data_IF_498524178232
#
_entry.id   IF_498524178232
#
_cell.length_a   1.000
_cell.length_b   1.000
_cell.length_c   1.000
_cell.angle_alpha   90.00
_cell.angle_beta   90.00
_cell.angle_gamma   90.00
#
_symmetry.space_group_name_H-M   'P 1'
#
loop_
_entity.id
_entity.type
_entity.pdbx_description
1 polymer ?
#
# COMPACT_ATOMS: atom_id res chain seq x y z
N UNK A 1 -27.67 9.47 -35.60
CA UNK A 1 -27.58 10.55 -34.01
C UNK A 1 -26.79 9.79 -33.45
N UNK A 2 -25.32 10.64 -33.67
CA UNK A 2 -24.38 10.37 -32.34
C UNK A 2 -25.18 11.36 -30.92
N UNK A 3 -25.46 10.56 -29.97
CA UNK A 3 -25.61 11.17 -28.94
C UNK A 3 -24.17 11.05 -28.31
N UNK A 4 -23.42 12.44 -28.58
CA UNK A 4 -22.40 12.94 -27.59
C UNK A 4 -22.82 13.19 -25.85
N UNK A 5 -21.79 11.83 -25.73
CA UNK A 5 -21.73 11.32 -23.78
C UNK A 5 -21.91 12.84 -23.49
N UNK A 6 -22.24 12.44 -22.39
CA UNK A 6 -21.82 13.68 -20.98
C UNK A 6 -20.32 13.63 -20.73
N UNK A 7 -19.85 14.90 -20.62
CA UNK A 7 -18.31 15.36 -20.15
C UNK A 7 -18.59 13.97 -19.26
N UNK A 8 -19.17 14.49 -18.00
CA UNK A 8 -18.76 13.00 -16.93
C UNK A 8 -19.16 11.55 -16.86
N UNK A 9 -20.01 11.42 -18.04
CA UNK A 9 -19.39 9.66 -18.69
C UNK A 9 -18.27 9.58 -19.49
N UNK A 10 -18.03 10.25 -19.97
CA UNK A 10 -16.65 10.14 -20.63
C UNK A 10 -15.44 10.21 -19.78
N UNK A 11 -15.37 10.87 -18.64
CA UNK A 11 -14.36 10.84 -17.79
C UNK A 11 -14.91 9.29 -16.91
N UNK A 12 -15.78 9.11 -16.67
CA UNK A 12 -16.01 7.57 -16.04
C UNK A 12 -15.46 6.28 -16.56
N UNK A 13 -16.02 6.69 -18.40
CA UNK A 13 -15.36 5.54 -19.55
C UNK A 13 -14.20 5.83 -19.27
N UNK A 14 -13.29 6.36 -19.51
CA UNK A 14 -12.10 6.96 -19.49
C UNK A 14 -11.30 5.96 -18.20
N UNK A 15 -11.67 6.44 -17.32
CA UNK A 15 -11.70 5.52 -15.63
C UNK A 15 -11.62 4.36 -15.77
N UNK A 16 -12.54 3.91 -16.20
CA UNK A 16 -13.19 2.58 -16.42
C UNK A 16 -11.90 1.65 -17.06
N UNK A 17 -11.48 2.40 -18.48
CA UNK A 17 -10.17 1.88 -19.27
C UNK A 17 -9.24 1.65 -18.85
N UNK A 18 -8.54 3.10 -17.71
CA UNK A 18 -7.66 3.21 -17.09
C UNK A 18 -7.53 2.13 -15.88
N UNK A 19 -8.61 1.56 -15.32
CA UNK A 19 -8.57 0.79 -14.28
C UNK A 19 -8.27 -0.60 -15.00
N UNK A 20 -8.96 -0.90 -16.06
CA UNK A 20 -8.47 -2.10 -16.84
C UNK A 20 -7.12 -2.27 -17.47
N UNK A 21 -6.72 -1.31 -17.94
CA UNK A 21 -5.32 -1.57 -18.38
C UNK A 21 -4.23 -1.34 -16.88
N UNK A 22 -4.73 -1.07 -16.04
CA UNK A 22 -3.63 -0.73 -14.25
C UNK A 22 -3.76 -2.08 -13.96
N UNK A 23 -5.01 -2.66 -13.97
CA UNK A 23 -4.83 -4.57 -13.23
C UNK A 23 -4.37 -5.27 -14.32
N UNK A 24 -4.11 -4.91 -15.51
CA UNK A 24 -3.31 -5.81 -16.80
C UNK A 24 -1.78 -5.74 -16.21
N UNK A 25 -1.20 -4.56 -15.76
CA UNK A 25 0.28 -3.94 -15.75
C UNK A 25 0.39 -4.53 -14.69
N UNK A 26 -0.37 -4.62 -13.10
CA UNK A 26 -0.63 -5.14 -12.09
C UNK A 26 -0.41 -6.61 -11.99
N UNK A 27 -0.34 -7.22 -12.81
CA UNK A 27 -1.26 -8.90 -12.69
C UNK A 27 0.13 -9.31 -13.46
N UNK A 28 0.46 -8.53 -14.98
CA UNK A 28 1.72 -9.13 -15.43
C UNK A 28 2.86 -8.70 -15.00
N UNK A 29 3.40 -7.53 -13.57
CA UNK A 29 4.43 -7.87 -13.19
C UNK A 29 4.13 -9.28 -11.64
N UNK A 30 2.98 -9.03 -11.19
CA UNK A 30 2.58 -10.43 -10.59
C UNK A 30 3.53 -11.42 -11.15
N UNK A 31 3.04 -11.81 -12.09
CA UNK A 31 3.56 -12.76 -13.13
C UNK A 31 4.64 -12.97 -13.27
N UNK A 32 5.60 -11.91 -13.91
CA UNK A 32 6.56 -11.96 -14.31
C UNK A 32 7.11 -12.19 -13.23
N UNK A 33 7.02 -11.30 -11.92
CA UNK A 33 8.12 -12.15 -10.48
C UNK A 33 7.75 -13.07 -10.31
N UNK A 34 6.91 -13.82 -10.03
CA UNK A 34 6.65 -15.39 -9.76
C UNK A 34 7.47 -16.37 -10.81
N UNK A 35 7.29 -15.82 -12.01
CA UNK A 35 8.06 -16.91 -13.17
C UNK A 35 9.69 -16.59 -13.03
N UNK A 36 10.25 -15.08 -12.38
CA UNK A 36 11.29 -15.59 -12.75
C UNK A 36 12.40 -14.83 -11.11
N UNK A 37 11.48 -15.36 -10.35
CA UNK A 37 12.30 -15.41 -8.86
C UNK A 37 12.62 -16.47 -8.38
N UNK A 38 13.81 -16.22 -7.53
CA UNK A 38 14.26 -17.25 -6.87
C UNK A 38 13.09 -17.74 -5.67
N UNK A 39 14.22 -18.54 -4.75
CA UNK A 39 13.35 -18.87 -3.35
C UNK A 39 13.76 -17.77 -1.97
N UNK A 40 13.96 -16.98 -1.95
CA UNK A 40 14.52 -15.52 -1.17
C UNK A 40 13.02 -15.83 -0.29
N UNK A 41 13.72 -16.14 1.00
CA UNK A 41 12.96 -15.77 2.16
C UNK A 41 13.05 -15.31 3.68
N UNK A 42 12.52 -14.59 4.01
CA UNK A 42 12.57 -14.30 5.28
C UNK A 42 11.78 -14.76 6.46
N UNK A 43 12.46 -15.01 7.41
CA UNK A 43 12.03 -15.72 8.49
C UNK A 43 10.66 -15.02 9.51
N UNK A 44 9.72 -15.19 10.00
CA UNK A 44 8.74 -14.70 10.73
C UNK A 44 9.41 -15.47 12.09
N UNK A 45 9.41 -14.80 13.87
CA UNK A 45 9.93 -14.86 14.52
C UNK A 45 8.96 -14.66 15.83
N UNK A 46 9.13 -15.65 16.85
CA UNK A 46 8.31 -14.89 18.13
C UNK A 46 9.51 -15.24 19.66
N UNK A 47 9.70 -14.34 20.58
CA UNK A 47 9.93 -15.23 21.75
C UNK A 47 8.72 -15.43 22.59
N UNK A 48 8.37 -16.67 23.43
CA UNK A 48 7.57 -16.69 24.02
C UNK A 48 7.99 -16.84 25.82
N UNK A 49 7.35 -16.43 26.84
CA UNK A 49 8.04 -16.34 27.96
C UNK A 49 8.28 -17.67 28.33
N UNK A 50 9.19 -18.13 28.80
CA UNK A 50 9.10 -19.23 29.56
C UNK A 50 9.49 -19.41 30.96
N UNK A 51 9.43 -18.20 32.21
CA UNK A 51 9.43 -18.19 33.09
C UNK A 51 8.10 -16.31 33.35
N UNK A 52 8.24 -16.42 34.80
CA UNK A 52 7.59 -15.36 35.47
C UNK A 52 8.48 -14.09 34.70
N UNK A 53 7.39 -12.79 34.91
CA UNK A 53 8.57 -11.71 33.90
C UNK A 53 9.34 -11.34 35.12
N UNK A 54 10.50 -10.91 34.58
CA UNK A 54 11.84 -10.85 35.29
C UNK A 54 12.85 -11.98 34.79
N UNK A 55 12.04 -12.82 34.30
CA UNK A 55 13.27 -14.22 34.76
C UNK A 55 14.26 -13.66 33.01
N UNK A 56 15.29 -15.23 32.42
CA UNK A 56 16.09 -15.05 31.13
C UNK A 56 15.14 -14.59 30.19
N UNK A 57 15.82 -13.96 29.34
CA UNK A 57 15.01 -12.79 28.32
C UNK A 57 14.72 -14.64 27.61
N UNK A 58 13.67 -14.54 26.90
CA UNK A 58 12.79 -15.68 25.96
C UNK A 58 13.73 -16.18 24.68
N UNK A 59 13.88 -17.06 24.29
CA UNK A 59 14.84 -18.17 22.88
C UNK A 59 14.16 -17.15 21.77
N UNK A 60 14.47 -16.43 20.81
CA UNK A 60 13.97 -16.19 20.08
C UNK A 60 13.82 -17.77 18.93
N UNK A 61 12.60 -17.97 18.49
CA UNK A 61 12.02 -18.92 17.64
C UNK A 61 11.74 -18.94 16.40
N UNK A 62 11.92 -19.49 15.20
CA UNK A 62 11.69 -19.39 14.02
C UNK A 62 10.05 -20.24 13.70
N UNK A 63 9.63 -19.32 13.31
CA UNK A 63 7.67 -19.81 13.04
C UNK A 63 7.83 -20.24 11.78
N UNK A 64 8.00 -20.04 11.08
CA UNK A 64 8.00 -20.15 9.49
C UNK A 64 8.51 -18.71 8.32
N UNK A 65 9.17 -19.20 7.37
CA UNK A 65 9.50 -18.56 6.71
C UNK A 65 8.63 -17.84 5.72
N UNK A 66 8.24 -16.92 5.03
CA UNK A 66 7.93 -15.87 3.84
C UNK A 66 8.86 -15.93 2.54
N UNK A 67 8.48 -16.48 2.01
CA UNK A 67 9.00 -16.39 0.58
C UNK A 67 8.56 -14.81 -0.34
N UNK A 68 9.90 -13.99 -0.14
CA UNK A 68 9.42 -12.99 -0.83
C UNK A 68 8.67 -12.88 -1.74
N UNK A 69 9.02 -13.21 -2.65
CA UNK A 69 8.27 -13.36 -4.09
C UNK A 69 6.49 -13.59 -4.12
N UNK A 70 6.31 -14.31 -3.27
CA UNK A 70 4.62 -14.46 -2.72
C UNK A 70 4.30 -13.42 -1.83
N UNK A 71 4.82 -12.38 -1.28
CA UNK A 71 4.58 -11.39 -0.51
C UNK A 71 4.54 -10.21 -1.40
N UNK A 72 5.81 -9.98 -2.50
CA UNK A 72 5.06 -9.34 -3.50
C UNK A 72 4.15 -9.28 -4.35
N UNK A 73 4.03 -10.43 -5.02
CA UNK A 73 2.90 -10.77 -5.77
C UNK A 73 1.37 -11.00 -5.42
N UNK A 74 1.57 -10.68 -4.07
CA UNK A 74 0.03 -10.96 -3.54
C UNK A 74 -0.06 -9.48 -3.01
N UNK A 75 0.51 -8.28 -3.37
CA UNK A 75 -0.53 -6.82 -3.05
C UNK A 75 -0.15 -6.45 -4.60
N UNK A 76 0.61 -7.05 -5.48
CA UNK A 76 0.06 -6.55 -6.81
C UNK A 76 -1.33 -7.44 -7.24
N UNK A 77 -1.12 -8.63 -6.81
CA UNK A 77 -2.64 -9.48 -7.56
C UNK A 77 -3.87 -8.98 -6.66
N UNK A 78 -3.58 -8.26 -5.50
CA UNK A 78 -4.45 -7.64 -4.85
C UNK A 78 -5.33 -6.32 -5.98
N UNK A 79 -4.43 -5.40 -6.21
CA UNK A 79 -4.58 -4.54 -6.96
C UNK A 79 -5.31 -4.86 -8.15
N UNK A 80 -4.60 -5.65 -8.84
CA UNK A 80 -5.26 -6.54 -10.12
C UNK A 80 -6.60 -6.53 -9.95
N UNK A 81 -7.03 -7.73 -9.31
CA UNK A 81 -8.26 -8.14 -8.72
C UNK A 81 -9.25 -6.95 -8.64
N UNK A 82 -8.61 -5.82 -7.87
CA UNK A 82 -9.76 -4.56 -6.89
C UNK A 82 -9.69 -3.57 -8.70
N UNK A 83 -8.84 -3.41 -9.54
CA UNK A 83 -9.23 -2.92 -10.54
C UNK A 83 -10.21 -3.65 -11.16
N UNK A 84 -9.88 -4.86 -12.05
CA UNK A 84 -10.90 -5.61 -12.21
C UNK A 84 -12.49 -5.95 -12.13
N UNK A 85 -12.47 -6.04 -10.76
CA UNK A 85 -13.39 -6.26 -9.98
C UNK A 85 -14.60 -4.48 -9.73
N UNK A 86 -13.50 -3.69 -9.95
CA UNK A 86 -14.24 -2.19 -10.01
C UNK A 86 -14.82 -2.01 -11.66
N UNK A 87 -13.78 -2.53 -12.43
CA UNK A 87 -14.58 -2.70 -13.63
C UNK A 87 -15.47 -3.48 -14.72
N UNK A 88 -15.89 -4.51 -13.95
CA UNK A 88 -16.72 -5.72 -14.16
C UNK A 88 -18.33 -5.27 -14.30
N UNK A 89 -18.95 -5.46 -15.05
CA UNK A 89 -20.19 -5.38 -15.67
C UNK A 89 -21.22 -5.52 -13.86
N UNK A 90 -22.17 -4.90 -13.66
CA UNK A 90 -22.86 -5.02 -12.47
C UNK A 90 -22.05 -4.11 -11.21
N UNK A 91 -20.87 -4.23 -11.08
CA UNK A 91 -20.63 -3.54 -9.77
C UNK A 91 -19.35 -2.24 -10.59
N UNK A 92 -19.64 -1.98 -11.89
CA UNK A 92 -19.10 -0.73 -12.23
C UNK A 92 -20.44 0.52 -12.12
N UNK A 93 -21.27 -0.27 -12.33
CA UNK A 93 -22.22 0.97 -11.93
C UNK A 93 -23.01 1.41 -10.48
N UNK A 94 -22.17 0.71 -9.37
CA UNK A 94 -22.10 0.62 -7.71
C UNK A 94 -21.07 1.89 -7.73
N UNK A 95 -19.93 1.25 -8.57
CA UNK A 95 -18.94 2.06 -8.44
C UNK A 95 -18.92 3.58 -9.07
N UNK A 96 -19.50 3.50 -10.28
CA UNK A 96 -19.28 4.79 -10.66
C UNK A 96 -20.81 5.52 -9.99
N UNK A 97 -21.21 5.24 -9.01
CA UNK A 97 -22.59 5.85 -8.67
C UNK A 97 -21.86 6.34 -7.33
N UNK A 98 -20.79 5.96 -6.42
CA UNK A 98 -19.98 6.25 -4.98
C UNK A 98 -19.34 7.28 -5.76
N UNK A 99 -18.35 7.41 -6.84
CA UNK A 99 -17.68 8.57 -7.32
C UNK A 99 -18.38 9.34 -7.96
N UNK A 100 -19.30 9.48 -7.78
CA UNK A 100 -20.67 10.43 -8.29
C UNK A 100 -21.02 11.13 -6.94
N UNK A 101 -20.79 10.41 -5.90
CA UNK A 101 -21.18 10.84 -4.24
C UNK A 101 -19.64 11.02 -3.61
N UNK A 102 -18.39 11.65 -4.66
CA UNK A 102 -17.63 11.84 -3.95
C UNK A 102 -16.47 10.69 -2.89
N UNK A 103 -16.82 9.69 -3.52
CA UNK A 103 -16.81 8.27 -2.10
C UNK A 103 -16.39 7.14 -3.20
N UNK A 104 -15.19 6.57 -2.90
CA UNK A 104 -14.48 5.34 -3.31
C UNK A 104 -14.12 4.15 -2.00
N UNK A 105 -14.75 3.49 -2.22
CA UNK A 105 -14.96 2.55 -0.88
C UNK A 105 -14.02 1.46 -1.12
N UNK A 106 -13.99 1.09 -2.43
CA UNK A 106 -13.14 0.10 -3.36
C UNK A 106 -11.49 0.25 -3.14
N UNK A 107 -11.24 1.52 -3.49
CA UNK A 107 -9.93 1.95 -3.21
C UNK A 107 -9.73 2.00 -1.65
N UNK A 108 -9.98 2.00 -0.59
CA UNK A 108 -9.83 2.11 0.73
C UNK A 108 -9.64 0.87 1.22
N UNK A 109 -10.49 -0.35 0.44
CA UNK A 109 -10.63 -1.46 1.23
C UNK A 109 -9.43 -2.29 0.46
N UNK A 110 -9.09 -2.11 -0.66
CA UNK A 110 -8.25 -2.85 -0.88
C UNK A 110 -6.57 -1.87 -1.22
N UNK A 111 -6.76 -0.58 -0.46
CA UNK A 111 -5.35 0.08 0.06
C UNK A 111 -4.69 -0.42 1.25
N UNK A 112 -6.15 -0.67 1.93
CA UNK A 112 -5.78 -1.43 3.63
C UNK A 112 -5.29 -2.59 4.17
N UNK A 113 -5.75 -3.38 2.92
CA UNK A 113 -4.81 -4.61 2.51
C UNK A 113 -3.54 -4.45 2.20
N UNK A 114 -3.31 -4.14 0.66
CA UNK A 114 -2.21 -3.96 -0.41
C UNK A 114 -1.20 -3.58 0.06
N UNK A 115 -1.85 -1.92 0.49
CA UNK A 115 -0.54 -1.40 1.40
C UNK A 115 0.32 -2.03 2.85
N UNK A 116 -0.87 -2.44 4.05
CA UNK A 116 -0.54 -3.11 4.56
C UNK A 116 0.82 -4.44 4.63
N UNK A 117 0.07 -5.19 3.63
CA UNK A 117 1.51 -5.71 2.93
C UNK A 117 2.90 -5.81 2.44
N UNK A 118 2.89 -4.02 1.73
CA UNK A 118 3.44 -3.42 1.42
C UNK A 118 5.21 -3.31 2.96
N UNK A 119 4.11 -3.01 3.65
CA UNK A 119 5.03 -2.03 4.79
C UNK A 119 5.07 -3.12 6.02
N UNK A 120 4.68 -4.44 5.41
CA UNK A 120 5.12 -5.73 6.50
C UNK A 120 6.41 -6.59 5.56
N UNK A 121 6.39 -6.24 3.93
CA UNK A 121 7.54 -6.43 3.68
C UNK A 121 8.72 -5.55 3.89
N UNK A 122 8.80 -4.36 4.13
CA UNK A 122 9.89 -3.17 4.09
C UNK A 122 10.17 -3.30 5.52
N UNK A 123 9.05 -3.55 6.82
CA UNK A 123 9.40 -3.99 7.56
C UNK A 123 10.58 -5.37 8.14
N UNK A 124 10.11 -6.28 7.15
CA UNK A 124 11.22 -7.41 7.45
C UNK A 124 12.29 -7.51 6.47
N UNK A 125 12.43 -6.31 5.99
CA UNK A 125 13.65 -5.80 5.29
C UNK A 125 15.08 -4.92 5.92
N UNK A 126 13.94 -4.73 6.82
CA UNK A 126 14.51 -3.49 8.09
C UNK A 126 15.30 -4.52 9.25
N UNK A 127 15.09 -5.99 9.08
CA UNK A 127 15.20 -6.73 9.97
C UNK A 127 13.92 -6.86 11.01
N UNK A 128 12.96 -6.37 11.08
CA UNK A 128 11.91 -6.48 11.78
C UNK A 128 11.03 -8.44 11.83
N UNK A 129 11.49 -9.17 12.23
CA UNK A 129 10.98 -10.71 12.15
C UNK A 129 10.04 -11.13 13.30
N UNK A 130 9.62 -10.52 14.40
CA UNK A 130 8.63 -10.84 15.48
C UNK A 130 7.24 -10.66 14.87
N UNK A 131 6.63 -11.40 15.21
CA UNK A 131 5.14 -12.12 14.44
C UNK A 131 4.10 -10.71 15.03
N UNK A 132 4.68 -10.20 16.41
CA UNK A 132 3.35 -9.45 17.44
C UNK A 132 3.97 -8.30 16.28
N UNK A 133 5.01 -7.58 16.31
CA UNK A 133 5.19 -6.61 15.60
C UNK A 133 4.72 -6.28 13.95
N UNK A 134 4.90 -7.56 13.19
CA UNK A 134 4.64 -7.56 12.61
C UNK A 134 2.58 -7.70 11.79
N UNK A 135 1.93 -7.89 12.97
CA UNK A 135 0.46 -7.68 12.96
C UNK A 135 0.53 -6.67 12.94
N UNK A 136 1.15 -6.21 14.55
CA UNK A 136 0.21 -4.34 15.16
C UNK A 136 1.20 -3.67 13.95
N UNK A 137 2.06 -3.49 12.98
CA UNK A 137 2.60 -2.75 11.70
C UNK A 137 1.49 -3.13 10.75
N UNK A 138 1.26 -4.04 10.15
CA UNK A 138 -0.06 -4.41 9.52
C UNK A 138 -1.16 -3.52 10.02
N UNK A 139 -1.82 -3.86 11.07
CA UNK A 139 -3.24 -3.71 12.07
C UNK A 139 -3.26 -1.88 11.66
N UNK A 140 -1.96 -1.22 12.14
CA UNK A 140 -2.09 0.29 12.13
C UNK A 140 -1.95 0.78 10.91
N UNK A 141 -1.42 0.51 9.93
CA UNK A 141 -1.23 0.49 8.57
C UNK A 141 -2.55 0.32 8.28
N UNK A 142 -3.33 -0.69 8.23
CA UNK A 142 -4.80 -0.72 8.01
C UNK A 142 -5.72 0.42 8.07
N UNK A 143 -5.45 0.36 9.53
CA UNK A 143 -6.20 1.73 10.42
C UNK A 143 -6.07 2.91 9.68
N UNK A 144 -5.09 3.86 9.56
CA UNK A 144 -4.33 4.32 9.11
C UNK A 144 -5.19 4.92 7.27
N UNK A 145 -5.27 3.68 6.67
CA UNK A 145 -6.15 3.46 5.26
C UNK A 145 -7.45 3.72 5.71
N UNK A 146 -7.72 3.35 6.76
CA UNK A 146 -9.40 3.32 7.07
C UNK A 146 -9.75 4.83 7.45
N UNK A 147 -8.93 5.40 8.36
CA UNK A 147 -8.88 6.92 8.47
C UNK A 147 -9.54 8.03 7.20
N UNK A 148 -8.41 7.51 5.91
CA UNK A 148 -9.05 7.74 4.72
C UNK A 148 -10.27 7.46 4.32
N UNK A 149 -11.05 6.99 4.29
CA UNK A 149 -12.46 5.69 4.48
C UNK A 149 -13.29 6.59 4.79
N UNK A 150 -12.93 7.18 6.50
CA UNK A 150 -13.96 7.82 7.55
C UNK A 150 -14.24 9.46 6.91
N UNK A 151 -12.81 10.11 6.69
CA UNK A 151 -13.24 11.22 6.36
C UNK A 151 -13.58 11.11 4.81
N UNK A 152 -13.38 10.07 3.60
CA UNK A 152 -14.46 10.28 2.36
C UNK A 152 -15.70 10.06 2.27
N UNK A 153 -16.25 9.57 3.80
CA UNK A 153 -17.62 9.24 3.94
C UNK A 153 -18.15 10.26 4.54
N UNK A 154 -17.57 10.94 5.78
CA UNK A 154 -18.37 12.04 6.37
C UNK A 154 -18.15 13.11 5.95
N UNK A 155 -16.86 13.90 5.33
CA UNK A 155 -16.54 15.08 4.80
C UNK A 155 -16.47 15.32 3.21
N UNK A 156 -16.90 16.93 3.05
CA UNK A 156 -17.42 16.87 1.94
C UNK A 156 -15.90 17.95 1.40
N UNK A 157 -15.08 17.75 0.16
CA UNK A 157 -14.26 18.52 -0.38
C UNK A 157 -14.84 20.23 -0.28
N UNK A 158 -13.79 20.49 0.26
CA UNK A 158 -13.80 22.27 0.23
C UNK A 158 -14.15 22.92 1.74
N UNK A 159 -14.71 22.14 2.48
CA UNK A 159 -14.81 22.63 4.11
C UNK A 159 -15.02 21.40 4.73
N UNK A 160 -13.55 20.13 4.94
CA UNK A 160 -13.87 19.45 5.72
C UNK A 160 -13.56 19.41 6.94
N UNK A 161 -13.65 18.76 8.20
CA UNK A 161 -13.06 18.15 9.38
C UNK A 161 -11.81 17.72 9.24
N UNK A 162 -10.69 18.17 9.38
CA UNK A 162 -9.58 17.49 9.34
C UNK A 162 -9.16 16.30 10.18
N UNK A 163 -10.02 16.05 11.42
CA UNK A 163 -9.66 15.17 12.44
C UNK A 163 -9.37 13.49 11.87
N UNK A 164 -9.88 12.93 11.00
CA UNK A 164 -9.96 11.75 10.60
C UNK A 164 -8.97 11.89 9.43
N UNK A 165 -8.10 12.89 9.09
CA UNK A 165 -7.00 12.99 8.47
C UNK A 165 -5.71 13.13 9.32
N UNK A 166 -6.01 13.80 10.53
CA UNK A 166 -5.00 13.86 11.28
C UNK A 166 -4.59 12.46 12.21
N UNK A 167 -5.80 12.03 12.53
CA UNK A 167 -5.83 10.70 12.96
C UNK A 167 -4.76 9.67 12.19
N UNK A 168 -5.52 9.83 10.74
CA UNK A 168 -4.78 8.82 9.89
C UNK A 168 -3.41 9.15 9.94
N UNK A 169 -2.91 10.40 9.70
CA UNK A 169 -1.41 10.65 9.56
C UNK A 169 -0.69 10.12 11.38
N UNK A 170 -1.24 10.46 11.90
CA UNK A 170 -0.58 9.87 13.08
C UNK A 170 -0.33 8.81 13.29
N UNK A 171 -1.85 7.50 12.61
CA UNK A 171 -1.51 6.12 12.84
C UNK A 171 -0.51 5.72 12.24
N UNK A 172 -0.52 6.22 10.97
CA UNK A 172 0.80 6.43 9.66
C UNK A 172 1.99 6.09 9.74
N UNK A 173 2.26 7.25 11.08
CA UNK A 173 3.52 7.66 11.48
C UNK A 173 4.30 6.27 11.99
N UNK A 174 3.64 5.24 13.18
CA UNK A 174 3.84 4.27 13.91
C UNK A 174 4.64 3.54 13.25
N UNK A 175 4.17 2.69 11.82
CA UNK A 175 5.13 1.90 11.37
C UNK A 175 6.28 2.53 10.46
N UNK A 176 6.36 3.55 10.18
CA UNK A 176 7.57 4.14 9.65
C UNK A 176 8.69 4.59 10.87
N UNK A 177 8.33 4.63 12.26
CA UNK A 177 8.88 4.82 13.59
C UNK A 177 9.38 3.60 13.23
N UNK A 178 8.83 2.77 13.75
CA UNK A 178 9.41 1.47 14.07
C UNK A 178 10.36 0.93 13.20
N UNK A 179 10.23 1.07 11.75
CA UNK A 179 10.78 0.60 10.65
C UNK A 179 12.34 1.66 10.53
N UNK A 180 12.14 3.04 10.41
CA UNK A 180 13.49 4.07 11.04
C UNK A 180 14.31 3.60 12.41
N UNK A 181 13.40 3.04 13.12
CA UNK A 181 14.28 2.35 14.49
C UNK A 181 15.53 1.11 14.04
N UNK A 182 14.90 0.68 13.55
CA UNK A 182 15.62 -0.50 13.30
C UNK A 182 16.76 -0.68 12.32
N UNK A 183 16.17 0.62 11.18
CA UNK A 183 16.47 1.00 9.91
C UNK A 183 18.23 1.53 10.44
N UNK A 184 17.94 2.58 11.83
CA UNK A 184 18.98 3.27 12.64
C UNK A 184 19.79 3.01 13.10
N UNK A 185 19.54 1.60 13.52
CA UNK A 185 20.07 0.94 15.18
C UNK A 185 21.96 1.68 15.10
N UNK A 186 22.03 2.13 16.21
CA UNK A 186 23.26 2.66 16.31
C UNK A 186 23.59 0.96 17.37
N UNK A 187 25.04 0.94 17.06
CA UNK A 187 25.84 -0.02 17.96
C UNK A 187 26.30 -1.34 17.04
N UNK A 188 25.35 -1.33 16.05
CA UNK A 188 25.85 -3.04 15.11
C UNK A 188 26.56 -2.38 13.54
N UNK A 189 27.55 -3.49 13.49
CA UNK A 189 28.75 -3.05 12.52
C UNK A 189 27.96 -2.79 11.08
N UNK A 190 27.28 -3.74 10.63
CA UNK A 190 26.36 -3.63 9.12
C UNK A 190 25.37 -2.52 9.13
N UNK A 191 25.55 -1.44 8.16
CA UNK A 191 25.12 -0.70 7.81
C UNK A 191 24.14 -1.31 6.75
N UNK A 192 22.51 -0.79 7.00
CA UNK A 192 21.64 -1.50 5.82
C UNK A 192 22.57 -1.73 4.51
N UNK A 193 21.85 -2.62 3.63
CA UNK A 193 22.36 -2.42 2.01
C UNK A 193 21.73 -1.28 1.38
N UNK A 194 22.23 -1.01 0.39
CA UNK A 194 21.86 0.17 -0.33
C UNK A 194 20.51 0.24 -0.90
N UNK A 195 20.32 -0.68 -1.52
CA UNK A 195 18.75 -1.15 -1.93
C UNK A 195 17.77 -0.90 -0.71
N UNK A 196 17.81 -1.45 0.76
CA UNK A 196 17.29 -1.28 1.43
C UNK A 196 17.08 0.17 2.04
N UNK A 197 17.87 1.28 1.50
CA UNK A 197 18.29 2.57 1.50
C UNK A 197 16.86 2.79 0.58
N UNK A 198 17.29 2.33 -0.54
CA UNK A 198 16.38 2.91 -1.76
C UNK A 198 14.75 2.82 -1.61
N UNK A 199 14.53 1.71 -1.10
CA UNK A 199 13.18 1.02 -0.59
C UNK A 199 12.63 1.95 0.56
N UNK A 200 13.27 2.19 1.56
CA UNK A 200 13.09 3.00 2.67
C UNK A 200 12.92 4.46 1.91
N UNK A 201 13.56 5.32 1.72
CA UNK A 201 13.51 6.45 1.15
C UNK A 201 12.43 6.73 0.18
N UNK A 202 12.13 5.80 -1.23
CA UNK A 202 10.99 5.82 -2.44
C UNK A 202 9.89 5.49 -1.42
N UNK A 203 9.90 4.62 -0.65
CA UNK A 203 8.15 4.11 -0.49
C UNK A 203 8.12 5.09 0.85
N UNK A 204 8.57 5.55 1.36
CA UNK A 204 8.33 6.69 2.35
C UNK A 204 7.99 7.77 1.66
N UNK A 205 8.66 8.39 0.63
CA UNK A 205 8.06 9.08 -0.15
C UNK A 205 6.82 9.24 -0.90
N UNK A 206 6.35 8.07 -1.93
CA UNK A 206 5.00 7.69 -2.33
C UNK A 206 4.10 7.53 -1.27
N UNK A 207 4.64 6.64 -0.19
CA UNK A 207 3.24 7.03 0.83
C UNK A 207 2.65 8.56 1.49
N UNK A 208 3.90 9.44 1.32
CA UNK A 208 3.48 10.62 1.90
C UNK A 208 2.43 10.86 0.35
N UNK A 209 3.27 10.84 -0.94
CA UNK A 209 2.23 11.61 -1.94
C UNK A 209 0.80 10.96 -1.54
N UNK A 210 -0.24 10.14 -1.54
CA UNK A 210 -1.09 9.77 -0.96
C UNK A 210 -2.21 10.32 -0.21
N UNK A 211 -1.13 11.16 1.15
CA UNK A 211 -1.76 11.84 1.68
C UNK A 211 -1.91 13.34 1.16
N UNK A 212 -0.77 13.50 0.26
CA UNK A 212 -1.06 15.00 -0.23
C UNK A 212 -1.95 14.96 -1.34
N UNK A 213 -2.12 13.69 -2.16
CA UNK A 213 -2.96 13.72 -3.10
C UNK A 213 -4.71 13.74 -2.40
N UNK A 214 -4.49 13.53 -1.29
CA UNK A 214 -6.13 13.64 -0.68
C UNK A 214 -5.99 15.35 -0.16
N UNK A 215 -5.23 15.50 0.64
CA UNK A 215 -5.03 17.11 1.01
C UNK A 215 -5.42 17.59 0.03
N UNK A 216 -4.66 17.70 -1.26
CA UNK A 216 -4.74 18.77 -2.51
C UNK A 216 -6.51 18.60 -2.69
N UNK A 217 -7.34 17.28 -2.73
CA UNK A 217 -8.66 17.32 -3.34
C UNK A 217 -9.56 17.75 -2.32
N UNK A 218 -8.98 17.36 -0.93
CA UNK A 218 -10.18 18.06 -0.11
C UNK A 218 -10.11 20.03 0.24
N UNK A 219 -9.10 19.76 -0.23
CA UNK A 219 -8.59 21.85 -0.74
C UNK A 219 -9.00 21.74 -1.62
N UNK A 220 -9.47 21.46 -2.90
CA UNK A 220 -10.11 21.46 -3.99
C UNK A 220 -9.21 22.52 -4.65
N UNK A 221 -7.33 22.02 -4.39
CA UNK A 221 -6.34 23.08 -5.01
C UNK A 221 -6.31 22.51 -6.44
N UNK A 222 -6.56 23.81 -7.57
CA UNK A 222 -6.24 23.36 -9.46
C UNK A 222 -6.96 22.70 -9.91
N UNK A 223 -6.31 20.98 -10.28
CA UNK A 223 -7.04 20.17 -10.89
C UNK A 223 -8.18 19.34 -9.78
N UNK A 224 -7.01 19.21 -8.73
CA UNK A 224 -8.02 18.25 -7.47
C UNK A 224 -9.35 18.80 -7.18
N UNK A 225 -9.74 20.72 -7.88
CA UNK A 225 -11.45 20.68 -7.30
C UNK A 225 -12.08 19.91 -8.29
N UNK A 226 -11.95 18.87 -9.14
CA UNK A 226 -12.17 17.60 -10.37
C UNK A 226 -11.99 16.14 -9.13
N UNK A 227 -12.84 15.50 -8.33
CA UNK A 227 -12.58 14.60 -7.14
C UNK A 227 -11.94 13.59 -8.68
N UNK A 228 -12.48 13.52 -10.23
CA UNK A 228 -12.31 12.28 -10.81
C UNK A 228 -10.89 12.50 -10.83
N UNK A 229 -10.22 13.60 -11.45
CA UNK A 229 -8.63 13.95 -11.30
C UNK A 229 -8.34 13.23 -9.97
N UNK A 230 -8.53 13.44 -8.74
CA UNK A 230 -7.69 13.10 -7.45
C UNK A 230 -7.48 11.38 -7.65
N UNK A 231 -9.09 10.68 -8.00
CA UNK A 231 -9.12 9.43 -7.90
C UNK A 231 -7.53 8.92 -9.45
N UNK A 232 -7.75 9.83 -10.46
CA UNK A 232 -6.91 9.23 -11.62
C UNK A 232 -5.45 9.41 -11.14
N UNK A 233 -5.13 10.04 -10.31
CA UNK A 233 -3.66 10.32 -9.25
C UNK A 233 -3.64 8.92 -8.73
N UNK A 234 -4.51 8.63 -7.13
CA UNK A 234 -4.62 7.26 -6.68
C UNK A 234 -4.06 6.22 -7.66
N UNK A 235 -4.64 5.89 -8.76
CA UNK A 235 -4.43 5.03 -9.58
C UNK A 235 -3.22 5.05 -10.31
N UNK A 236 -2.37 5.97 -10.67
CA UNK A 236 -1.45 6.48 -11.09
C UNK A 236 -0.16 6.21 -9.87
N UNK A 237 -0.57 6.15 -8.87
CA UNK A 237 0.25 6.61 -7.17
C UNK A 237 0.26 4.71 -7.07
N UNK A 238 -0.61 4.46 -6.73
CA UNK A 238 -0.80 2.56 -6.61
C UNK A 238 -0.01 2.11 -7.38
N UNK A 239 -0.42 2.16 -8.77
CA UNK A 239 0.84 1.29 -9.96
C UNK A 239 2.23 1.86 -9.75
N UNK A 240 2.74 3.23 -9.32
CA UNK A 240 4.24 3.26 -9.52
C UNK A 240 4.58 2.95 -7.95
N UNK A 241 4.02 3.35 -6.61
CA UNK A 241 4.47 2.58 -5.54
C UNK A 241 4.79 1.40 -5.29
N UNK A 242 3.52 0.86 -5.91
CA UNK A 242 3.61 -0.60 -5.76
C UNK A 242 4.45 -1.50 -6.88
N UNK A 243 4.93 -0.93 -8.36
CA UNK A 243 6.25 -1.31 -9.08
C UNK A 243 7.31 -0.87 -8.51
N UNK A 244 7.38 0.19 -7.70
CA UNK A 244 8.59 0.69 -7.25
C UNK A 244 9.34 -0.41 -6.55
N UNK A 245 8.54 -1.01 -5.21
CA UNK A 245 8.95 -1.83 -4.14
C UNK A 245 8.68 -3.00 -5.15
N UNK A 246 8.13 -3.75 -5.43
CA UNK A 246 8.32 -4.62 -6.32
C UNK A 246 9.41 -4.82 -7.26
N UNK A 247 9.76 -4.18 -7.71
CA UNK A 247 11.15 -4.22 -8.76
C UNK A 247 12.58 -3.95 -8.25
N UNK A 248 12.64 -3.40 -7.20
CA UNK A 248 13.06 -2.39 -6.13
C UNK A 248 13.53 -4.13 -5.64
N UNK A 249 13.02 -4.79 -4.91
CA UNK A 249 12.83 -5.80 -3.95
C UNK A 249 13.79 -7.17 -5.26
N UNK A 250 12.70 -7.22 -6.69
CA UNK A 250 12.91 -8.32 -7.25
C UNK A 250 14.49 -8.03 -7.94
N UNK A 251 15.12 -7.04 -8.40
CA UNK A 251 16.16 -6.54 -8.34
C UNK A 251 17.71 -6.92 -7.25
N UNK A 252 16.99 -6.63 -6.54
CA UNK A 252 18.52 -6.81 -5.22
C UNK A 252 18.37 -8.27 -4.51
N UNK A 253 16.91 -8.66 -4.44
CA UNK A 253 17.23 -10.24 -3.94
C UNK A 253 16.81 -11.71 -4.34
N UNK A 254 15.88 -11.42 -5.24
CA UNK A 254 14.93 -11.82 -6.59
C UNK A 254 15.42 -12.59 -7.75
N UNK A 255 16.57 -11.82 -7.91
CA UNK A 255 16.98 -12.04 -9.55
C UNK A 255 18.09 -13.25 -8.93
N UNK A 256 18.38 -14.55 -9.53
CA UNK A 256 18.78 -15.81 -9.54
C UNK A 256 20.66 -15.42 -9.67
N UNK A 257 21.48 -15.79 -8.86
CA UNK A 257 22.71 -15.79 -9.58
C UNK A 257 22.74 -16.48 -10.40
N UNK A 258 23.06 -15.62 -11.82
CA UNK A 258 23.77 -16.55 -12.77
C UNK A 258 24.92 -16.75 -13.34
#
# INVERSE_FOLDING_TARGET
MTTTLDPRERQLRRLRIYNLVMGAFHAAQGLAILALANDFSLPVTASFMEGPPGSAPPELRDLFDVRIAWGVALFVFISAAAHWIIAAPGVYEWYARNLGRTRNYARWIEYSVSSSVMVVLIAMFTGISDVAALVAIFGVNAAMILFGLLMEHYEEPGSPNWSSFIFGCLAGAVPWIAIAIYFTSPGFAASPPGFVVGIFVSLFIFFNCFALNMFLQYRRTGPWSDYLFGEAVYVLLSLTAKSALAWQIFASTLVGDS
#
